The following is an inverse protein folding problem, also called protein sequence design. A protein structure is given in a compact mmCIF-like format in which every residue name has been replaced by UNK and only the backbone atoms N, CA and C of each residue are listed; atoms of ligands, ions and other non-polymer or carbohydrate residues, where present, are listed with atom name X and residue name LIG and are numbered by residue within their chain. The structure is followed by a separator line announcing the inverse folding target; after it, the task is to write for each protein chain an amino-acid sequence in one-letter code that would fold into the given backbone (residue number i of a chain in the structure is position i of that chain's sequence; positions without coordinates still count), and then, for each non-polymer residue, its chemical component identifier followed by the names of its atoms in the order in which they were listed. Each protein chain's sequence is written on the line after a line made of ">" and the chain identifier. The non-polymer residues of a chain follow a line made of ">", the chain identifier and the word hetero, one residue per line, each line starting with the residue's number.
data_IF_160522553846
#
_entry.id   IF_160522553846
#
_cell.length_a   1.000
_cell.length_b   1.000
_cell.length_c   1.000
_cell.angle_alpha   90.00
_cell.angle_beta   90.00
_cell.angle_gamma   90.00
#
_symmetry.space_group_name_H-M   'P 1'
#
loop_
_entity.id
_entity.type
_entity.pdbx_description
1 polymer ?
#
# COMPACT_ATOMS: atom_id res chain seq x y z
N UNK A 1 16.43 63.26 13.45
CA UNK A 1 16.44 62.94 11.58
C UNK A 1 16.35 61.11 11.71
N UNK A 2 15.49 60.50 11.45
CA UNK A 2 14.99 59.24 11.73
C UNK A 2 15.49 58.95 10.15
N UNK A 3 15.49 57.70 10.00
CA UNK A 3 15.77 57.07 8.80
C UNK A 3 16.40 55.91 8.47
N UNK A 4 16.18 54.31 8.76
CA UNK A 4 16.34 53.55 7.68
C UNK A 4 15.38 52.06 7.86
N UNK A 5 15.02 51.45 7.27
CA UNK A 5 13.75 50.67 7.21
C UNK A 5 13.90 49.22 7.64
N UNK A 6 13.57 48.51 8.27
CA UNK A 6 13.62 47.01 8.34
C UNK A 6 12.30 45.88 7.69
N UNK A 7 12.54 45.46 6.98
CA UNK A 7 11.69 44.99 5.45
C UNK A 7 10.29 44.29 6.63
N UNK A 8 8.98 44.50 6.03
CA UNK A 8 7.99 43.58 6.34
C UNK A 8 8.24 42.12 5.52
N UNK A 9 7.79 41.08 6.85
CA UNK A 9 8.12 39.96 6.14
C UNK A 9 6.77 39.26 5.34
N UNK A 10 6.47 39.84 4.02
CA UNK A 10 5.20 39.65 3.45
C UNK A 10 5.00 37.97 3.22
N UNK A 11 4.19 37.47 3.95
CA UNK A 11 3.39 36.09 4.13
C UNK A 11 2.98 36.41 2.76
N UNK A 12 2.95 36.12 1.76
CA UNK A 12 2.28 36.13 0.17
C UNK A 12 1.36 34.75 0.24
N UNK A 13 0.04 34.30 0.09
CA UNK A 13 -0.43 33.01 0.58
C UNK A 13 -0.36 32.39 -1.29
N UNK A 14 0.12 33.00 -1.49
CA UNK A 14 0.07 32.73 -3.23
C UNK A 14 1.74 31.39 -3.13
N UNK A 15 2.58 32.44 -2.25
CA UNK A 15 3.87 31.53 -2.16
C UNK A 15 3.66 30.49 -1.68
N UNK A 16 2.63 30.06 -0.45
CA UNK A 16 2.31 28.96 0.40
C UNK A 16 1.94 27.84 -0.52
N UNK A 17 0.82 28.07 -1.30
CA UNK A 17 0.31 27.43 -2.10
C UNK A 17 1.02 26.21 -3.07
N UNK A 18 2.18 27.19 -3.44
CA UNK A 18 2.83 26.57 -4.23
C UNK A 18 3.73 25.64 -4.12
N UNK A 19 4.44 25.85 -2.46
CA UNK A 19 4.56 25.08 -2.09
C UNK A 19 4.20 24.13 -1.29
N UNK A 20 2.96 24.25 -1.19
CA UNK A 20 1.86 23.27 -1.15
C UNK A 20 1.95 22.08 -2.18
N UNK A 21 1.57 22.69 -3.04
CA UNK A 21 1.72 21.46 -4.72
C UNK A 21 3.30 20.93 -4.73
N UNK A 22 4.07 21.78 -4.82
CA UNK A 22 5.46 21.06 -4.56
C UNK A 22 5.72 20.23 -3.69
N UNK A 23 5.38 19.93 -2.36
CA UNK A 23 5.24 19.25 -1.56
C UNK A 23 4.66 17.69 -1.72
N UNK A 24 3.39 18.32 -1.94
CA UNK A 24 2.57 17.19 -3.11
C UNK A 24 2.95 16.49 -4.29
N UNK A 25 3.57 16.99 -4.89
CA UNK A 25 4.15 16.52 -6.25
C UNK A 25 5.36 15.43 -5.73
N UNK A 26 6.29 16.00 -4.77
CA UNK A 26 7.20 14.97 -4.07
C UNK A 26 6.76 14.00 -3.41
N UNK A 27 5.72 13.90 -2.35
CA UNK A 27 4.93 12.77 -1.90
C UNK A 27 4.53 11.84 -2.98
N UNK A 28 3.91 12.04 -4.10
CA UNK A 28 3.29 11.37 -5.28
C UNK A 28 4.72 10.68 -5.99
N UNK A 29 5.65 11.44 -6.51
CA UNK A 29 6.57 10.75 -6.86
C UNK A 29 7.56 10.05 -6.21
N UNK A 30 7.84 10.05 -4.73
CA UNK A 30 8.04 9.15 -3.78
C UNK A 30 7.11 8.03 -3.61
N UNK A 31 5.91 7.90 -3.15
CA UNK A 31 4.77 6.93 -3.46
C UNK A 31 5.08 6.06 -4.77
N UNK A 32 5.19 6.65 -6.04
CA UNK A 32 5.74 6.11 -7.31
C UNK A 32 6.65 5.25 -7.45
N UNK A 33 7.86 6.01 -7.00
CA UNK A 33 9.40 5.38 -6.37
C UNK A 33 9.42 4.28 -5.78
N UNK A 34 8.40 4.55 -4.47
CA UNK A 34 8.65 3.22 -3.62
C UNK A 34 7.60 1.85 -4.40
N UNK A 35 6.84 2.26 -5.46
CA UNK A 35 5.94 1.10 -6.11
C UNK A 35 7.20 0.80 -6.91
N UNK A 36 8.10 1.11 -7.69
CA UNK A 36 9.15 0.44 -8.85
C UNK A 36 10.10 0.05 -7.74
N UNK A 37 10.52 0.63 -7.03
CA UNK A 37 11.42 0.06 -5.94
C UNK A 37 10.51 -1.45 -5.52
N UNK A 38 9.84 -1.50 -5.22
CA UNK A 38 8.43 -2.55 -4.27
C UNK A 38 8.80 -3.76 -5.94
N UNK A 39 8.81 -3.58 -6.94
CA UNK A 39 8.33 -4.30 -8.16
C UNK A 39 9.79 -4.46 -8.61
N UNK A 40 10.90 -3.69 -8.55
CA UNK A 40 12.15 -4.23 -9.15
C UNK A 40 12.76 -5.07 -8.06
N UNK A 41 12.76 -5.06 -6.84
CA UNK A 41 12.90 -6.06 -5.63
C UNK A 41 12.21 -7.31 -5.74
N UNK A 42 10.83 -7.15 -6.15
CA UNK A 42 10.22 -8.67 -6.28
C UNK A 42 11.02 -9.03 -7.14
N UNK A 43 11.76 -8.79 -8.80
CA UNK A 43 12.14 -9.07 -9.61
C UNK A 43 13.98 -9.71 -9.35
N UNK A 44 14.21 -8.86 -8.13
CA UNK A 44 15.41 -9.53 -8.36
C UNK A 44 15.67 -9.93 -6.94
N UNK A 45 14.96 -10.50 -5.71
CA UNK A 45 15.55 -11.24 -4.91
C UNK A 45 15.86 -12.71 -5.35
N UNK A 46 16.87 -13.16 -5.73
CA UNK A 46 17.39 -14.31 -5.85
C UNK A 46 18.14 -14.65 -4.07
N UNK A 47 17.07 -15.42 -3.68
CA UNK A 47 17.38 -16.11 -2.48
C UNK A 47 17.14 -17.08 -2.84
N UNK A 48 17.40 -18.66 -3.11
CA UNK A 48 17.17 -20.01 -3.18
C UNK A 48 15.70 -19.40 -2.25
N UNK A 49 14.53 -20.49 -2.73
CA UNK A 49 13.08 -20.18 -2.36
C UNK A 49 13.15 -21.38 -1.50
N UNK A 50 12.95 -21.23 0.03
CA UNK A 50 12.19 -21.68 0.94
C UNK A 50 10.75 -22.54 1.12
N UNK A 51 10.57 -23.46 0.20
CA UNK A 51 9.99 -23.94 -0.08
C UNK A 51 9.26 -24.62 1.59
N UNK A 52 8.03 -23.93 2.08
CA UNK A 52 7.61 -24.67 3.65
C UNK A 52 6.05 -25.03 3.85
N UNK A 53 5.28 -25.80 4.39
CA UNK A 53 4.08 -25.35 4.48
C UNK A 53 3.51 -24.60 5.37
N UNK A 54 2.92 -23.54 4.62
CA UNK A 54 2.15 -22.31 5.28
C UNK A 54 0.88 -21.95 4.94
N UNK A 55 0.21 -21.52 6.44
CA UNK A 55 -1.29 -21.18 6.37
C UNK A 55 -1.60 -19.91 6.07
N UNK A 56 -2.04 -20.13 4.80
CA UNK A 56 -2.49 -18.48 3.87
C UNK A 56 -3.51 -18.19 4.26
N UNK A 57 -3.96 -18.61 5.27
CA UNK A 57 -5.29 -17.58 6.05
C UNK A 57 -4.70 -16.84 7.37
N UNK A 58 -3.46 -17.36 7.51
CA UNK A 58 -2.83 -16.73 9.12
C UNK A 58 -2.21 -15.80 8.13
N UNK A 59 -1.19 -15.88 7.00
CA UNK A 59 -0.57 -15.12 6.21
C UNK A 59 -0.98 -14.17 5.93
N UNK A 60 -2.43 -14.05 5.23
CA UNK A 60 -3.35 -13.21 4.85
C UNK A 60 -3.77 -12.03 6.31
N UNK A 61 -3.57 -12.45 7.40
CA UNK A 61 -4.04 -11.95 8.45
C UNK A 61 -2.75 -10.78 9.49
N UNK A 62 -1.55 -11.55 9.06
CA UNK A 62 -0.49 -10.88 9.54
C UNK A 62 -0.36 -9.94 8.26
N UNK A 63 -0.33 -9.99 6.98
CA UNK A 63 -0.58 -8.87 6.35
C UNK A 63 -0.80 -7.18 6.41
N UNK A 64 -2.67 -7.79 6.41
CA UNK A 64 -3.47 -6.78 7.21
C UNK A 64 -3.24 -6.10 8.44
N UNK A 65 -2.54 -6.63 9.37
CA UNK A 65 -1.94 -6.61 10.57
C UNK A 65 -0.78 -5.26 10.29
N UNK A 66 0.32 -5.23 9.53
CA UNK A 66 1.23 -4.81 9.45
C UNK A 66 0.98 -3.29 8.72
N UNK A 67 -0.23 -3.44 7.59
CA UNK A 67 -0.79 -2.56 6.88
C UNK A 67 -1.86 -1.85 7.51
N UNK A 68 -2.03 -1.96 9.23
CA UNK A 68 -3.25 -1.15 9.44
C UNK A 68 -3.12 -0.23 9.92
N UNK A 69 -1.82 0.70 9.88
CA UNK A 69 -1.65 2.18 10.17
C UNK A 69 -2.51 2.74 9.14
N UNK A 70 -1.99 2.69 7.68
CA UNK A 70 -2.18 2.53 6.56
C UNK A 70 -3.67 2.64 6.12
N UNK A 71 -4.41 1.49 6.57
CA UNK A 71 -5.61 0.88 6.23
C UNK A 71 -6.69 2.30 7.11
N UNK A 72 -6.24 2.78 8.14
CA UNK A 72 -6.60 3.29 9.27
C UNK A 72 -6.76 5.09 8.69
N UNK A 73 -5.82 5.29 8.68
CA UNK A 73 -5.79 6.32 7.85
C UNK A 73 -6.30 6.89 6.29
N UNK A 74 -6.30 6.13 5.97
CA UNK A 74 -7.06 5.86 4.99
C UNK A 74 -9.03 5.65 5.22
N UNK A 75 -8.99 5.80 6.17
CA UNK A 75 -10.59 4.62 6.43
C UNK A 75 -11.21 4.01 5.87
N UNK A 76 -10.11 3.00 5.48
CA UNK A 76 -10.02 1.87 4.72
C UNK A 76 -10.86 0.94 5.85
N UNK A 77 -11.89 -0.08 5.20
CA UNK A 77 -12.67 -1.26 5.96
C UNK A 77 -11.91 -2.48 5.20
N UNK A 78 -11.79 -3.48 6.06
CA UNK A 78 -11.30 -4.93 5.49
C UNK A 78 -12.23 -5.47 5.80
N UNK A 79 -12.83 -6.48 4.66
CA UNK A 79 -13.61 -7.72 4.95
C UNK A 79 -12.90 -9.02 4.49
N UNK A 80 -13.09 -10.24 5.40
CA UNK A 80 -12.80 -11.21 4.50
C UNK A 80 -13.69 -12.36 4.55
N UNK A 81 -12.98 -12.76 3.34
CA UNK A 81 -14.23 -13.85 2.71
C UNK A 81 -13.17 -15.19 2.42
N UNK A 82 -12.34 -15.71 3.97
CA UNK A 82 -11.27 -16.41 4.09
C UNK A 82 -11.95 -17.97 3.58
N UNK A 83 -12.99 -18.36 2.69
CA UNK A 83 -13.39 -19.58 2.24
C UNK A 83 -13.08 -21.02 2.18
N UNK A 84 -11.49 -20.89 1.67
CA UNK A 84 -10.86 -22.27 1.69
C UNK A 84 -10.64 -23.10 2.37
N UNK A 85 -11.28 -24.54 1.92
CA UNK A 85 -11.36 -25.46 3.34
C UNK A 85 -9.79 -25.96 3.92
N UNK A 86 -8.91 -26.10 3.11
CA UNK A 86 -7.53 -26.20 3.26
C UNK A 86 -7.30 -24.81 2.69
N UNK A 87 -6.61 -23.98 3.83
CA UNK A 87 -5.56 -23.00 4.25
C UNK A 87 -4.01 -23.33 3.66
N UNK A 88 -3.61 -24.31 4.01
CA UNK A 88 -2.21 -24.81 4.13
C UNK A 88 -1.93 -24.99 2.40
N UNK A 89 -0.39 -24.03 2.24
CA UNK A 89 -0.17 -24.39 0.67
C UNK A 89 1.33 -24.59 0.46
N UNK A 90 2.02 -25.34 0.07
CA UNK A 90 3.78 -25.18 -0.02
C UNK A 90 4.20 -24.16 -0.98
N UNK A 91 4.82 -23.05 -0.25
CA UNK A 91 5.57 -22.16 -0.85
C UNK A 91 6.61 -21.22 -0.20
N UNK A 92 7.10 -20.67 -0.48
CA UNK A 92 7.98 -19.29 0.06
C UNK A 92 7.03 -18.46 0.70
N UNK A 93 7.48 -18.64 1.86
CA UNK A 93 6.42 -17.52 3.27
C UNK A 93 6.96 -16.15 2.35
N UNK A 94 8.05 -15.83 2.17
CA UNK A 94 8.74 -14.29 2.12
C UNK A 94 7.93 -14.14 0.79
N UNK A 95 8.16 -14.76 -0.12
CA UNK A 95 7.75 -14.38 -1.66
C UNK A 95 6.10 -14.06 -1.24
N UNK A 96 5.43 -14.98 -0.72
CA UNK A 96 3.96 -14.74 -1.22
C UNK A 96 3.85 -13.43 -0.16
N UNK A 97 4.07 -13.16 1.11
CA UNK A 97 4.44 -12.19 1.61
C UNK A 97 4.76 -10.90 1.04
N UNK A 98 5.46 -10.93 0.61
CA UNK A 98 6.05 -9.34 -0.65
C UNK A 98 4.71 -9.43 -1.50
N UNK A 99 3.88 -10.31 -2.28
CA UNK A 99 2.81 -10.70 -2.74
C UNK A 99 1.69 -9.95 -2.67
N UNK A 100 1.41 -10.45 -1.36
CA UNK A 100 -0.04 -9.62 -0.90
C UNK A 100 0.23 -8.69 -0.27
N UNK A 101 1.31 -7.98 0.41
CA UNK A 101 1.51 -6.69 0.57
C UNK A 101 1.73 -6.14 -0.33
N UNK A 102 2.31 -6.33 -1.72
CA UNK A 102 1.84 -5.39 -2.73
C UNK A 102 0.81 -5.18 -3.37
N UNK A 103 -0.15 -6.43 -2.94
CA UNK A 103 -1.22 -6.28 -3.34
C UNK A 103 -2.28 -5.20 -2.62
N UNK A 104 -1.84 -5.37 -0.96
CA UNK A 104 -2.75 -4.47 -0.01
C UNK A 104 -2.17 -3.03 -0.64
N UNK A 105 -0.96 -2.81 -0.65
CA UNK A 105 -0.72 -0.99 -1.15
C UNK A 105 -1.50 -0.77 -2.29
N UNK A 106 -1.26 -1.74 -3.06
CA UNK A 106 -1.92 -1.18 -4.67
C UNK A 106 -3.04 -1.15 -4.03
N UNK A 107 -3.97 -2.17 -3.49
CA UNK A 107 -5.51 -1.57 -3.27
C UNK A 107 -5.95 -0.29 -2.18
N UNK A 108 -4.94 0.29 -1.80
CA UNK A 108 -5.12 1.18 -0.67
C UNK A 108 -4.87 2.39 -1.61
N UNK A 109 -3.69 2.72 -2.42
CA UNK A 109 -3.36 3.76 -3.39
C UNK A 109 -4.29 3.92 -4.63
N UNK A 110 -4.94 2.59 -4.79
CA UNK A 110 -6.03 2.95 -6.06
C UNK A 110 -7.28 3.44 -5.40
N UNK A 111 -7.56 3.05 -3.92
CA UNK A 111 -8.79 3.63 -3.22
C UNK A 111 -8.43 5.62 -2.61
N UNK A 112 -7.07 5.48 -2.51
CA UNK A 112 -6.58 7.08 -2.27
C UNK A 112 -7.47 8.18 -3.23
N UNK A 113 -7.33 7.96 -4.70
CA UNK A 113 -7.56 8.64 -5.02
C UNK A 113 -9.56 9.16 -5.25
N UNK A 114 -10.30 8.44 -4.60
CA UNK A 114 -11.60 8.77 -4.49
C UNK A 114 -12.19 8.81 -2.93
N UNK A 115 -12.16 10.22 -3.24
CA UNK A 115 -12.63 11.18 -1.91
C UNK A 115 -13.94 10.95 -1.12
N UNK A 116 -15.02 10.35 -2.11
CA UNK A 116 -16.47 10.50 -1.73
C UNK A 116 -17.02 9.26 -1.52
N UNK A 117 -16.52 8.37 -1.12
CA UNK A 117 -16.94 7.08 0.14
C UNK A 117 -16.15 6.60 0.72
N UNK A 118 -16.20 6.09 1.72
CA UNK A 118 -14.55 5.17 2.64
C UNK A 118 -14.80 3.60 1.61
N UNK A 119 -13.79 3.20 1.34
CA UNK A 119 -12.69 2.57 0.94
C UNK A 119 -13.46 1.07 1.50
N UNK A 120 -13.63 -0.22 0.98
CA UNK A 120 -14.32 -1.09 1.58
C UNK A 120 -12.95 -1.97 0.85
N UNK A 121 -11.32 -2.71 1.62
CA UNK A 121 -10.78 -4.33 0.78
C UNK A 121 -11.68 -5.19 0.88
N UNK A 122 -11.50 -6.41 -0.02
CA UNK A 122 -12.15 -7.73 0.51
C UNK A 122 -11.08 -8.35 -0.15
N UNK A 123 -10.74 -9.38 0.68
CA UNK A 123 -9.68 -10.40 1.07
C UNK A 123 -10.67 -12.18 0.86
N UNK A 124 -10.58 -12.56 -0.29
CA UNK A 124 -10.96 -13.78 -0.32
C UNK A 124 -9.88 -15.03 -0.94
N UNK A 125 -9.99 -16.00 -0.01
CA UNK A 125 -9.74 -17.42 -0.97
C UNK A 125 -10.48 -17.88 -0.70
N UNK A 126 -10.14 -18.92 -2.05
CA UNK A 126 -11.22 -19.74 -2.73
C UNK A 126 -9.82 -21.22 -3.26
N UNK A 127 -10.41 -22.57 -3.44
CA UNK A 127 -9.78 -23.29 -3.78
C UNK A 127 -10.25 -23.64 -5.50
N UNK A 128 -9.16 -23.22 -6.75
CA UNK A 128 -9.36 -23.18 -7.72
C UNK A 128 -9.59 -24.69 -8.18
N UNK A 129 -11.11 -25.03 -8.20
CA UNK A 129 -11.21 -26.81 -9.10
C UNK A 129 -10.82 -26.04 -10.55
N UNK A 130 -9.46 -27.48 -10.91
CA UNK A 130 -9.45 -27.15 -12.59
C UNK A 130 -10.37 -27.61 -13.48
N UNK A 131 -10.58 -26.61 -13.83
CA UNK A 131 -11.90 -26.38 -14.76
C UNK A 131 -13.04 -24.51 -14.73
N UNK A 132 -12.66 -24.09 -13.52
CA UNK A 132 -12.74 -23.14 -13.02
C UNK A 132 -11.79 -21.69 -13.86
N UNK A 133 -11.94 -21.12 -15.29
CA UNK A 133 -11.42 -20.31 -15.91
C UNK A 133 -12.22 -18.78 -15.03
N UNK A 134 -11.25 -17.97 -14.05
CA UNK A 134 -11.70 -16.45 -14.16
C UNK A 134 -11.89 -15.93 -15.37
#
# INVERSE_FOLDING_TARGET
>A
MPGQACAGVNRDPARLDKARLGLEEIVSEGERAGEIIRSLQSLTRKQDPVFARIDLHHLVRHIITLSRSELEQRRISVNYALAAEDSFIVGDSVQIQQVLLNLVMNAIEAMAEIADRPGTLVLSTSILKAGDHI
#
